data_IF_581106521384
#
_entry.id   IF_581106521384
#
_cell.length_a   1.000
_cell.length_b   1.000
_cell.length_c   1.000
_cell.angle_alpha   90.00
_cell.angle_beta   90.00
_cell.angle_gamma   90.00
#
_symmetry.space_group_name_H-M   'P 1'
#
loop_
_entity.id
_entity.type
_entity.pdbx_description
1 polymer ?
#
# COMPACT_ATOMS: atom_id res chain seq x y z
N UNK A 1 -13.69 20.64 1.58
CA UNK A 1 -14.47 20.59 2.47
C UNK A 1 -13.80 21.70 3.79
N UNK A 2 -12.96 21.84 4.10
CA UNK A 2 -12.83 22.50 5.61
C UNK A 2 -12.31 23.15 5.22
N UNK A 3 -10.96 23.97 4.33
CA UNK A 3 -11.26 24.75 3.68
C UNK A 3 -12.37 26.54 3.28
N UNK A 4 -13.39 25.82 2.82
CA UNK A 4 -14.22 26.20 2.37
C UNK A 4 -14.92 26.54 3.59
N UNK A 5 -15.46 25.64 4.78
CA UNK A 5 -15.61 26.24 5.96
C UNK A 5 -15.43 27.22 6.38
N UNK A 6 -13.83 27.42 6.76
CA UNK A 6 -13.18 28.47 7.72
C UNK A 6 -13.32 30.14 6.19
N UNK A 7 -13.19 29.80 4.76
CA UNK A 7 -13.85 30.68 3.74
C UNK A 7 -15.19 31.48 4.10
N UNK A 8 -16.31 30.50 4.50
CA UNK A 8 -17.42 31.25 4.92
C UNK A 8 -17.60 31.43 6.36
N UNK A 9 -16.68 31.18 6.92
CA UNK A 9 -16.48 32.20 7.84
C UNK A 9 -16.41 33.50 7.96
N UNK A 10 -15.82 34.28 6.88
CA UNK A 10 -15.06 35.47 6.65
C UNK A 10 -15.71 36.25 6.83
N UNK A 11 -15.82 37.70 7.09
CA UNK A 11 -16.83 38.65 7.25
C UNK A 11 -17.28 39.29 5.87
N UNK A 12 -18.31 40.22 5.62
CA UNK A 12 -18.70 40.32 4.60
C UNK A 12 -18.07 41.60 3.48
N UNK A 13 -16.89 41.93 4.32
CA UNK A 13 -16.04 43.02 3.42
C UNK A 13 -15.14 41.78 2.55
N UNK A 14 -14.58 41.30 3.37
CA UNK A 14 -13.44 39.99 3.03
C UNK A 14 -14.38 39.64 1.80
N UNK A 15 -15.49 38.88 2.15
CA UNK A 15 -16.42 37.93 0.96
C UNK A 15 -16.32 39.23 -0.13
N UNK A 16 -16.54 40.45 -0.10
CA UNK A 16 -16.84 41.06 -1.54
C UNK A 16 -15.65 41.41 -1.81
N UNK A 17 -14.75 41.62 -1.01
CA UNK A 17 -13.22 41.67 -1.69
C UNK A 17 -12.28 40.90 -2.50
N UNK A 18 -12.65 39.75 -1.92
CA UNK A 18 -12.82 38.17 -2.61
C UNK A 18 -12.99 37.99 -4.39
N UNK A 19 -14.92 38.75 -3.94
CA UNK A 19 -15.20 38.36 -5.26
C UNK A 19 -15.13 39.31 -6.46
N UNK A 20 -14.48 40.55 -6.50
CA UNK A 20 -13.99 41.58 -6.93
C UNK A 20 -12.63 41.29 -7.73
N UNK A 21 -11.74 40.80 -6.98
CA UNK A 21 -10.56 40.43 -7.12
C UNK A 21 -10.64 39.26 -8.19
N UNK A 22 -11.70 38.38 -7.72
CA UNK A 22 -12.36 37.20 -8.71
C UNK A 22 -12.55 37.60 -10.13
N UNK A 23 -12.88 39.11 -10.44
CA UNK A 23 -13.52 39.33 -11.66
C UNK A 23 -12.46 40.11 -12.52
N UNK A 24 -11.53 40.66 -11.66
CA UNK A 24 -10.31 41.13 -12.70
C UNK A 24 -8.94 39.60 -12.66
N UNK A 25 -9.50 38.34 -12.36
CA UNK A 25 -8.41 37.42 -12.49
C UNK A 25 -9.02 36.71 -14.02
N UNK A 26 -8.07 37.17 -15.07
CA UNK A 26 -8.30 36.43 -16.16
C UNK A 26 -7.35 35.44 -16.70
N UNK A 27 -7.46 34.11 -17.13
CA UNK A 27 -6.62 33.47 -17.86
C UNK A 27 -5.80 33.94 -19.13
N UNK A 28 -4.58 33.79 -18.96
CA UNK A 28 -3.56 34.61 -20.14
C UNK A 28 -3.87 34.13 -21.57
N UNK A 29 -3.66 32.77 -21.66
CA UNK A 29 -4.21 32.07 -22.66
C UNK A 29 -5.53 31.20 -22.77
N UNK A 30 -6.47 30.68 -23.76
CA UNK A 30 -7.24 29.46 -23.67
C UNK A 30 -6.47 28.19 -23.61
N UNK A 31 -6.82 26.87 -23.35
CA UNK A 31 -7.01 25.49 -23.88
C UNK A 31 -6.53 25.18 -24.98
N UNK A 32 -6.87 25.93 -25.95
CA UNK A 32 -6.93 25.70 -27.36
C UNK A 32 -5.15 26.25 -28.09
N UNK A 33 -5.19 27.52 -27.51
CA UNK A 33 -3.97 27.89 -27.58
C UNK A 33 -2.97 26.87 -27.13
N UNK A 34 -2.53 26.50 -26.10
CA UNK A 34 -1.28 25.00 -25.59
C UNK A 34 -1.89 23.70 -27.10
N UNK A 35 -2.95 23.28 -26.73
CA UNK A 35 -3.25 22.46 -27.43
C UNK A 35 -3.15 22.51 -28.81
N UNK A 36 -2.87 23.59 -29.82
CA UNK A 36 -2.63 24.16 -30.97
C UNK A 36 -1.16 23.86 -31.29
N UNK A 37 -0.05 24.29 -30.39
CA UNK A 37 1.07 23.89 -30.20
C UNK A 37 1.34 22.45 -30.04
N UNK A 38 0.98 22.08 -28.65
CA UNK A 38 1.12 20.62 -28.88
C UNK A 38 0.81 19.92 -29.86
N UNK A 39 -0.41 20.03 -30.71
CA UNK A 39 -0.44 18.96 -31.85
C UNK A 39 0.24 19.18 -33.18
N UNK A 40 0.99 20.41 -32.48
CA UNK A 40 1.94 21.07 -33.88
C UNK A 40 3.05 20.47 -33.66
N UNK A 41 2.94 20.15 -32.77
CA UNK A 41 4.87 19.38 -32.37
C UNK A 41 4.35 17.76 -32.59
N UNK A 42 3.00 17.26 -32.48
CA UNK A 42 3.09 16.02 -33.27
C UNK A 42 3.44 15.90 -34.38
N UNK A 43 2.93 16.54 -34.90
CA UNK A 43 2.47 16.78 -36.47
C UNK A 43 3.80 15.74 -37.03
N UNK A 44 4.16 15.00 -37.95
CA UNK A 44 5.28 15.24 -38.72
C UNK A 44 6.01 15.75 -39.82
N UNK A 45 4.79 16.68 -40.89
CA UNK A 45 5.29 17.50 -41.69
C UNK A 45 4.90 19.01 -41.31
N UNK A 46 4.45 19.25 -39.34
CA UNK A 46 5.27 20.53 -39.20
C UNK A 46 6.52 21.00 -39.24
N UNK A 47 7.24 20.42 -39.13
CA UNK A 47 9.17 20.58 -39.57
C UNK A 47 8.87 21.30 -41.01
N UNK A 48 8.15 20.92 -42.04
CA UNK A 48 7.85 21.00 -43.57
C UNK A 48 7.34 22.19 -43.88
N UNK A 49 6.11 22.33 -43.14
CA UNK A 49 5.58 23.37 -43.22
C UNK A 49 5.75 25.46 -42.46
N UNK A 50 6.03 26.31 -42.97
CA UNK A 50 6.71 27.51 -43.08
C UNK A 50 5.75 28.34 -42.12
N UNK A 51 4.22 27.59 -42.07
CA UNK A 51 2.95 28.13 -41.32
C UNK A 51 2.83 27.63 -39.87
N UNK A 52 3.19 26.42 -40.03
CA UNK A 52 3.53 25.83 -38.54
C UNK A 52 4.90 26.00 -37.92
N UNK A 53 5.69 25.83 -38.05
CA UNK A 53 6.97 26.27 -37.67
C UNK A 53 7.13 27.78 -36.65
N UNK A 54 5.82 28.78 -37.62
CA UNK A 54 5.89 30.20 -37.04
C UNK A 54 5.13 30.29 -36.09
N UNK A 55 4.17 29.03 -36.27
CA UNK A 55 3.42 28.99 -34.90
C UNK A 55 4.10 28.74 -33.41
N UNK A 56 5.06 28.02 -33.52
CA UNK A 56 5.93 27.00 -32.26
C UNK A 56 7.30 28.10 -32.03
N UNK A 57 7.32 28.71 -33.24
CA UNK A 57 8.84 29.83 -32.80
C UNK A 57 9.35 30.65 -31.97
N UNK A 58 8.09 30.99 -31.34
CA UNK A 58 8.22 32.27 -29.91
C UNK A 58 8.23 31.30 -28.51
N UNK A 59 8.06 30.13 -28.90
CA UNK A 59 8.35 29.68 -27.37
C UNK A 59 8.77 28.51 -27.47
N UNK A 60 9.89 27.71 -27.10
CA UNK A 60 10.32 26.09 -26.71
C UNK A 60 8.90 25.58 -25.98
N UNK A 61 8.97 24.17 -26.59
CA UNK A 61 8.05 22.73 -26.41
C UNK A 61 7.94 23.35 -24.73
N UNK A 62 8.76 23.15 -24.20
CA UNK A 62 9.56 23.05 -22.73
C UNK A 62 8.21 24.17 -21.89
N UNK A 63 8.92 25.18 -22.32
CA UNK A 63 8.34 26.42 -22.07
C UNK A 63 6.61 26.65 -22.17
N UNK A 64 5.88 26.04 -23.75
CA UNK A 64 4.38 25.93 -23.56
C UNK A 64 4.36 24.87 -22.56
N UNK A 65 4.79 23.67 -22.43
CA UNK A 65 4.32 22.83 -20.99
C UNK A 65 4.41 23.57 -20.12
N UNK A 66 5.29 24.61 -19.81
CA UNK A 66 5.33 25.33 -18.31
C UNK A 66 4.03 26.10 -17.85
N UNK A 67 3.47 26.61 -18.87
CA UNK A 67 2.71 27.64 -19.08
C UNK A 67 1.40 27.05 -18.93
N UNK A 68 1.12 25.84 -19.89
CA UNK A 68 -0.11 24.97 -19.89
C UNK A 68 0.19 24.24 -18.05
N UNK A 69 1.16 23.83 -17.65
CA UNK A 69 1.31 23.22 -15.90
C UNK A 69 0.26 24.33 -15.17
N UNK A 70 1.33 25.55 -14.94
CA UNK A 70 0.52 26.68 -14.40
C UNK A 70 -0.76 27.07 -14.84
N UNK A 71 -1.52 27.45 -16.06
CA UNK A 71 -2.68 27.67 -16.17
C UNK A 71 -3.84 26.03 -15.43
N UNK A 72 -3.22 24.83 -15.74
CA UNK A 72 -3.98 23.41 -15.07
C UNK A 72 -4.12 23.65 -14.33
N UNK A 73 -2.73 24.31 -13.46
CA UNK A 73 -2.50 24.03 -11.52
C UNK A 73 -3.62 25.43 -10.91
N UNK A 74 -3.92 26.63 -11.52
CA UNK A 74 -3.69 27.95 -11.16
C UNK A 74 -4.97 28.66 -11.15
N UNK A 75 -5.43 28.29 -12.50
CA UNK A 75 -6.52 28.66 -13.46
C UNK A 75 -7.59 28.37 -12.84
N UNK A 76 -9.10 28.85 -13.11
CA UNK A 76 -10.43 28.81 -12.06
C UNK A 76 -10.96 26.86 -12.62
N UNK A 77 -11.31 26.26 -12.16
CA UNK A 77 -11.84 24.82 -12.58
C UNK A 77 -12.78 24.68 -13.51
N UNK A 78 -13.08 25.80 -14.07
CA UNK A 78 -13.92 26.04 -15.85
C UNK A 78 -13.02 25.90 -16.90
N UNK A 79 -12.08 26.14 -16.90
CA UNK A 79 -10.42 26.32 -17.75
C UNK A 79 -10.30 24.92 -17.55
N UNK A 80 -9.85 23.97 -16.66
CA UNK A 80 -9.54 22.70 -16.52
C UNK A 80 -10.47 21.49 -17.27
N UNK A 81 -12.35 21.99 -17.16
CA UNK A 81 -13.12 21.33 -17.51
C UNK A 81 -12.94 21.75 -19.53
N UNK A 82 -13.00 23.10 -19.85
CA UNK A 82 -12.74 22.84 -20.76
C UNK A 82 -11.99 22.33 -21.73
N UNK A 83 -10.84 22.59 -20.78
CA UNK A 83 -9.10 21.76 -21.45
C UNK A 83 -9.41 20.13 -21.65
N UNK A 84 -10.37 19.50 -20.90
CA UNK A 84 -10.45 18.24 -20.48
C UNK A 84 -11.92 17.86 -21.46
N UNK A 85 -12.93 18.65 -21.93
CA UNK A 85 -14.42 18.68 -23.14
C UNK A 85 -14.10 17.81 -24.11
N UNK A 86 -14.80 17.49 -24.58
CA UNK A 86 -15.04 16.67 -25.49
C UNK A 86 -14.33 17.27 -27.19
N UNK A 87 -14.76 18.73 -26.98
CA UNK A 87 -14.05 19.29 -28.19
C UNK A 87 -12.66 19.89 -28.07
N UNK A 88 -11.55 20.17 -27.23
CA UNK A 88 -10.58 20.08 -27.14
C UNK A 88 -9.61 18.97 -26.62
N UNK A 89 -10.07 17.53 -26.27
CA UNK A 89 -9.47 16.54 -25.77
C UNK A 89 -7.64 16.46 -25.83
N UNK A 90 -7.84 17.17 -24.33
CA UNK A 90 -7.04 17.90 -23.85
C UNK A 90 -6.12 16.99 -23.45
N UNK A 91 -6.48 15.93 -22.54
CA UNK A 91 -6.08 14.92 -22.00
C UNK A 91 -5.04 14.17 -22.83
N UNK A 92 -5.96 13.52 -23.82
CA UNK A 92 -5.51 12.87 -24.55
C UNK A 92 -4.39 13.24 -25.74
N UNK A 93 -4.29 14.67 -25.96
CA UNK A 93 -3.58 15.27 -26.94
C UNK A 93 -1.89 15.51 -26.05
N UNK A 94 -2.45 15.64 -24.21
CA UNK A 94 -1.01 15.84 -23.68
C UNK A 94 -0.09 13.91 -23.33
N UNK A 95 -1.04 12.94 -23.40
CA UNK A 95 -0.71 11.61 -23.56
C UNK A 95 -0.32 11.64 -24.73
N UNK A 96 -0.13 11.80 -25.68
CA UNK A 96 0.21 11.64 -27.00
C UNK A 96 1.41 11.86 -27.17
N UNK A 97 1.86 13.40 -26.38
CA UNK A 97 2.89 14.05 -26.27
C UNK A 97 3.36 13.23 -25.33
N UNK A 98 3.36 13.37 -24.11
CA UNK A 98 3.86 12.07 -23.54
C UNK A 98 4.65 11.45 -23.79
N UNK A 99 3.91 10.05 -24.79
CA UNK A 99 4.41 8.74 -25.20
C UNK A 99 4.93 9.28 -26.37
N UNK A 100 4.73 10.27 -26.94
CA UNK A 100 5.84 10.75 -27.98
C UNK A 100 7.32 10.86 -27.76
N UNK A 101 7.18 11.58 -26.55
CA UNK A 101 8.72 12.35 -25.75
C UNK A 101 9.39 11.03 -25.29
N UNK A 102 8.58 9.82 -24.37
CA UNK A 102 8.89 8.75 -24.01
C UNK A 102 9.46 7.69 -25.25
N UNK A 103 9.26 7.73 -25.99
CA UNK A 103 9.13 6.98 -27.26
C UNK A 103 10.73 7.33 -27.45
N UNK A 104 10.74 8.69 -27.33
CA UNK A 104 12.55 9.50 -27.89
C UNK A 104 13.37 8.62 -27.08
N UNK A 105 13.07 9.50 -25.99
CA UNK A 105 13.86 9.26 -24.46
C UNK A 105 14.11 7.26 -24.42
N UNK A 106 13.77 6.81 -24.72
CA UNK A 106 13.73 5.28 -24.59
C UNK A 106 15.02 4.59 -25.87
N UNK A 107 14.45 5.38 -26.96
CA UNK A 107 15.27 4.70 -28.49
C UNK A 107 16.78 5.42 -27.93
N UNK A 108 16.81 6.59 -27.52
CA UNK A 108 18.03 7.53 -27.28
C UNK A 108 18.90 6.48 -26.19
N UNK A 109 18.40 6.16 -25.21
CA UNK A 109 18.88 5.19 -24.55
C UNK A 109 19.18 3.89 -24.49
N UNK A 110 18.48 3.14 -25.88
CA UNK A 110 19.40 2.08 -26.25
C UNK A 110 20.27 2.27 -27.02
N UNK A 111 20.37 3.48 -28.13
CA UNK A 111 21.20 3.95 -29.04
C UNK A 111 23.03 3.59 -27.79
N UNK A 112 22.29 4.72 -26.40
CA UNK A 112 23.61 4.28 -25.76
C UNK A 112 24.29 3.74 -25.62
N UNK A 113 23.19 3.01 -24.97
CA UNK A 113 23.45 1.20 -24.41
C UNK A 113 24.61 0.10 -25.93
N UNK A 114 23.69 0.76 -26.51
CA UNK A 114 24.42 -0.35 -27.99
C UNK A 114 25.85 0.33 -27.92
N UNK A 115 26.35 1.61 -27.58
CA UNK A 115 27.44 2.17 -28.11
C UNK A 115 28.21 1.62 -26.95
N UNK A 116 28.19 1.79 -25.32
CA UNK A 116 29.08 0.88 -24.80
C UNK A 116 29.32 -0.33 -24.53
N UNK A 117 28.10 -0.80 -25.32
CA UNK A 117 28.30 -2.65 -25.38
C UNK A 117 29.39 -3.04 -26.98
N UNK A 118 29.17 -1.83 -27.49
CA UNK A 118 30.02 -2.07 -29.06
C UNK A 118 31.81 -1.48 -28.09
N UNK A 119 31.80 -0.55 -27.54
CA UNK A 119 32.75 0.28 -26.87
C UNK A 119 33.61 -0.99 -25.97
N UNK A 120 33.03 -1.81 -25.42
CA UNK A 120 33.73 -2.78 -24.51
C UNK A 120 33.55 -3.81 -25.20
N UNK A 121 33.00 -4.17 -26.37
CA UNK A 121 33.39 -5.11 -26.89
C UNK A 121 34.86 -4.84 -28.13
N UNK A 122 34.93 -3.73 -28.32
CA UNK A 122 35.97 -2.85 -28.77
C UNK A 122 37.75 -3.21 -27.62
N UNK A 123 36.98 -2.84 -26.76
CA UNK A 123 38.31 -3.12 -25.89
C UNK A 123 38.75 -4.23 -25.15
N UNK A 124 37.75 -5.67 -25.69
CA UNK A 124 38.27 -6.78 -25.36
C UNK A 124 38.52 -7.68 -26.01
N UNK A 125 38.08 -7.12 -27.16
CA UNK A 125 39.01 -7.87 -28.69
C UNK A 125 40.17 -7.98 -29.03
N UNK A 126 41.27 -7.82 -28.51
CA UNK A 126 42.36 -8.03 -28.73
C UNK A 126 42.75 -8.93 -29.28
N UNK A 127 42.37 -10.35 -29.15
CA UNK A 127 42.93 -11.76 -29.85
C UNK A 127 41.20 -12.66 -30.40
N UNK A 128 40.70 -12.70 -31.22
CA UNK A 128 40.36 -14.05 -32.08
C UNK A 128 39.08 -13.63 -33.45
N UNK A 129 39.80 -14.44 -34.10
CA UNK A 129 38.89 -14.85 -35.64
C UNK A 129 37.35 -14.81 -35.56
N UNK A 130 37.51 -14.40 -36.17
CA UNK A 130 35.73 -14.04 -37.43
C UNK A 130 35.31 -15.54 -37.82
N UNK A 131 34.07 -15.82 -37.05
CA UNK A 131 33.44 -16.89 -37.50
C UNK A 131 32.14 -16.20 -37.77
N UNK A 132 31.21 -16.33 -38.81
CA UNK A 132 30.36 -15.41 -39.41
C UNK A 132 29.61 -16.38 -39.19
N UNK A 133 28.37 -16.89 -38.17
CA UNK A 133 26.99 -18.02 -38.26
C UNK A 133 25.92 -16.89 -38.56
N UNK A 134 25.09 -16.90 -39.48
CA UNK A 134 23.81 -16.02 -39.54
C UNK A 134 22.56 -16.72 -38.78
N UNK A 135 22.38 -15.91 -37.51
CA UNK A 135 21.46 -16.56 -37.19
C UNK A 135 20.17 -16.02 -37.63
N UNK A 136 18.88 -17.23 -38.62
CA UNK A 136 17.71 -16.65 -38.64
C UNK A 136 16.59 -16.57 -37.27
N UNK A 137 15.83 -15.07 -37.60
CA UNK A 137 14.56 -14.94 -36.76
C UNK A 137 13.35 -15.88 -36.67
N UNK A 138 13.13 -16.04 -36.40
CA UNK A 138 11.67 -16.88 -36.56
C UNK A 138 10.73 -15.74 -36.46
N UNK A 139 9.81 -16.16 -37.08
CA UNK A 139 8.65 -14.92 -36.93
C UNK A 139 7.32 -15.68 -35.94
N UNK A 140 6.65 -15.00 -34.84
CA UNK A 140 5.82 -15.49 -33.94
C UNK A 140 5.64 -13.92 -33.76
N UNK A 141 3.63 -13.13 -33.22
CA UNK A 141 3.29 -12.14 -32.42
C UNK A 141 3.05 -11.46 -33.58
N UNK A 142 2.26 -10.56 -33.85
CA UNK A 142 1.92 -8.95 -33.87
C UNK A 142 1.66 -8.28 -32.71
N UNK A 143 2.64 -7.49 -32.38
CA UNK A 143 3.03 -6.62 -31.82
C UNK A 143 4.14 -5.56 -32.74
N UNK A 144 3.87 -4.78 -33.31
CA UNK A 144 4.93 -3.52 -33.76
C UNK A 144 6.06 -3.46 -32.85
N UNK A 145 7.09 -4.37 -33.00
CA UNK A 145 8.50 -4.14 -32.81
C UNK A 145 8.87 -2.88 -34.08
N UNK A 146 9.35 -2.36 -33.70
CA UNK A 146 10.14 -0.93 -34.51
C UNK A 146 10.89 -1.70 -34.59
N UNK A 147 12.21 -1.61 -36.11
CA UNK A 147 13.10 -2.63 -36.07
C UNK A 147 14.43 -1.54 -35.34
N UNK A 148 15.27 -2.52 -34.78
CA UNK A 148 16.68 -1.71 -34.65
C UNK A 148 17.12 -0.48 -35.31
N UNK A 149 16.58 0.90 -35.69
CA UNK A 149 17.41 1.42 -36.31
C UNK A 149 18.91 1.76 -35.89
N UNK A 150 19.88 1.21 -36.66
CA UNK A 150 21.02 1.43 -36.92
C UNK A 150 21.57 2.54 -36.25
N UNK A 151 22.44 3.35 -35.26
CA UNK A 151 22.85 4.47 -35.45
C UNK A 151 23.46 5.22 -36.68
N UNK A 152 23.00 6.08 -36.95
CA UNK A 152 22.96 6.73 -38.12
C UNK A 152 22.06 6.66 -39.62
N UNK A 153 20.88 5.81 -38.83
CA UNK A 153 19.53 5.56 -39.84
C UNK A 153 18.38 6.90 -40.22
N UNK A 154 18.10 7.06 -41.46
CA UNK A 154 17.45 8.06 -41.81
C UNK A 154 16.21 8.56 -41.13
N UNK A 155 15.41 7.63 -40.11
CA UNK A 155 14.75 8.06 -39.37
C UNK A 155 14.91 9.03 -38.13
N UNK A 156 16.33 8.29 -37.65
CA UNK A 156 16.92 9.32 -36.59
C UNK A 156 17.19 10.59 -36.44
N UNK A 157 17.66 10.88 -38.29
CA UNK A 157 18.13 12.08 -38.32
C UNK A 157 16.87 12.95 -38.90
N UNK A 158 15.92 12.30 -38.99
CA UNK A 158 14.74 13.33 -39.53
C UNK A 158 13.69 13.16 -38.22
N UNK A 159 13.69 12.72 -37.24
CA UNK A 159 13.71 12.73 -35.82
C UNK A 159 14.47 13.79 -35.17
N UNK A 160 15.67 14.12 -35.15
CA UNK A 160 16.67 15.37 -34.73
C UNK A 160 16.55 16.48 -35.01
N UNK A 161 16.30 16.17 -36.75
CA UNK A 161 15.94 17.78 -37.36
C UNK A 161 14.40 18.52 -37.41
N UNK A 162 13.60 17.14 -36.92
CA UNK A 162 12.34 17.47 -36.47
C UNK A 162 12.47 18.72 -35.24
N UNK A 163 12.75 18.11 -34.04
CA UNK A 163 12.64 18.08 -33.08
C UNK A 163 13.76 20.03 -33.01
N UNK A 164 14.80 19.86 -33.66
CA UNK A 164 15.39 21.59 -33.89
C UNK A 164 14.36 22.74 -34.84
N UNK A 165 13.73 21.95 -35.88
CA UNK A 165 12.67 22.56 -36.53
C UNK A 165 11.69 23.88 -35.84
N UNK A 166 11.27 22.50 -34.82
CA UNK A 166 10.54 23.45 -34.10
C UNK A 166 10.44 23.98 -32.71
N UNK A 167 11.89 23.70 -32.40
CA UNK A 167 12.24 24.57 -31.05
C UNK A 167 11.81 24.24 -30.31
N UNK A 168 11.95 22.55 -30.16
CA UNK A 168 11.56 21.49 -28.82
C UNK A 168 12.70 21.71 -28.24
N UNK A 169 12.09 21.27 -26.64
CA UNK A 169 13.42 21.51 -25.57
C UNK A 169 13.87 20.27 -25.21
N UNK A 170 14.44 19.93 -24.47
CA UNK A 170 15.13 18.98 -23.52
C UNK A 170 13.98 17.70 -23.10
N UNK A 171 13.96 16.37 -23.63
CA UNK A 171 12.94 15.43 -23.35
C UNK A 171 12.81 15.37 -22.53
N UNK A 172 13.99 15.43 -21.23
CA UNK A 172 13.71 15.21 -19.93
C UNK A 172 12.78 16.37 -19.25
N UNK A 173 13.05 17.66 -19.63
CA UNK A 173 12.39 18.55 -19.21
C UNK A 173 11.16 18.31 -19.08
N UNK A 174 10.74 18.19 -20.73
CA UNK A 174 8.85 18.03 -21.02
C UNK A 174 8.52 16.88 -20.86
N UNK A 175 8.91 15.77 -20.37
CA UNK A 175 8.77 14.26 -19.51
C UNK A 175 8.00 15.02 -18.22
N UNK A 176 9.04 15.73 -17.88
CA UNK A 176 8.73 16.11 -16.12
C UNK A 176 7.88 16.96 -16.05
N UNK A 177 7.45 18.20 -17.12
CA UNK A 177 6.39 18.82 -16.72
C UNK A 177 5.54 17.75 -17.68
N UNK A 178 5.28 17.19 -18.26
CA UNK A 178 4.06 16.73 -18.54
C UNK A 178 3.36 16.30 -17.30
N UNK A 179 4.54 14.96 -16.71
CA UNK A 179 4.07 14.68 -14.98
C UNK A 179 3.32 15.76 -14.30
N UNK A 180 3.75 16.77 -14.22
CA UNK A 180 3.51 18.13 -13.23
C UNK A 180 1.93 18.40 -13.75
N UNK A 181 1.85 18.15 -14.97
CA UNK A 181 0.42 18.46 -15.77
C UNK A 181 -0.80 17.24 -15.50
N UNK A 182 0.02 16.02 -15.21
CA UNK A 182 -1.36 15.36 -15.16
C UNK A 182 -1.60 15.31 -13.61
N UNK A 183 -0.53 15.59 -12.60
CA UNK A 183 -1.00 16.00 -10.99
C UNK A 183 -1.82 16.85 -11.07
N UNK A 184 -1.72 17.96 -11.51
CA UNK A 184 -2.24 19.46 -11.69
C UNK A 184 -4.21 19.09 -12.00
N UNK A 185 -4.11 18.22 -13.19
CA UNK A 185 -5.83 17.31 -13.39
C UNK A 185 -5.90 16.58 -12.38
N UNK A 186 -5.37 15.50 -12.01
CA UNK A 186 -5.43 14.75 -10.79
C UNK A 186 -5.82 15.13 -9.66
N UNK A 187 -5.50 16.86 -9.33
CA UNK A 187 -6.33 17.33 -8.02
C UNK A 187 -7.72 17.82 -8.05
N UNK A 188 -7.95 17.35 -9.27
CA UNK A 188 -9.63 17.34 -9.35
C UNK A 188 -10.48 16.11 -9.53
N UNK A 189 -11.24 15.78 -8.84
CA UNK A 189 -12.26 14.80 -8.96
C UNK A 189 -12.77 14.12 -10.88
N UNK A 190 -13.19 15.51 -11.19
CA UNK A 190 -13.21 15.10 -12.53
C UNK A 190 -12.30 14.60 -13.59
N UNK A 191 -11.25 15.55 -13.28
CA UNK A 191 -9.88 15.18 -13.93
C UNK A 191 -9.08 13.98 -13.69
N UNK A 192 -9.36 13.41 -11.96
CA UNK A 192 -8.83 12.32 -11.98
C UNK A 192 -9.80 10.80 -12.51
N UNK A 193 -10.77 10.79 -12.34
CA UNK A 193 -11.66 10.16 -12.90
C UNK A 193 -11.53 9.84 -14.63
N UNK A 194 -11.28 11.06 -15.25
CA UNK A 194 -11.08 11.11 -16.61
C UNK A 194 -9.51 10.01 -16.63
N UNK A 195 -8.01 10.25 -16.16
CA UNK A 195 -7.40 9.89 -16.11
C UNK A 195 -7.30 8.34 -15.58
N UNK A 196 -7.78 7.96 -14.45
CA UNK A 196 -7.85 6.25 -14.13
C UNK A 196 -8.65 5.57 -15.16
N UNK A 197 -9.80 5.91 -16.06
CA UNK A 197 -10.76 5.99 -17.47
C UNK A 197 -9.60 5.37 -18.31
N UNK A 198 -8.75 6.40 -18.56
CA UNK A 198 -7.76 6.42 -19.39
C UNK A 198 -6.60 5.24 -19.32
N UNK A 199 -6.51 3.91 -20.08
CA UNK A 199 -5.24 3.19 -19.73
C UNK A 199 -3.88 3.54 -20.10
N UNK A 200 -4.04 4.36 -21.27
CA UNK A 200 -2.58 4.47 -21.67
C UNK A 200 -2.24 5.79 -21.34
N UNK A 201 -3.30 6.50 -20.25
CA UNK A 201 -2.16 7.46 -19.06
C UNK A 201 -1.68 7.04 -18.06
N UNK A 202 -1.66 5.61 -17.59
CA UNK A 202 -1.34 5.07 -16.62
C UNK A 202 -0.01 4.45 -16.98
N UNK A 203 -0.37 3.70 -17.97
CA UNK A 203 0.68 3.38 -18.88
C UNK A 203 1.81 4.05 -19.21
N UNK A 204 1.50 4.91 -19.75
CA UNK A 204 2.82 6.58 -19.46
C UNK A 204 3.18 6.77 -18.42
N UNK A 205 2.52 7.18 -17.71
CA UNK A 205 3.23 7.49 -16.18
C UNK A 205 4.13 6.30 -15.53
N UNK A 206 3.58 5.30 -15.70
CA UNK A 206 4.42 3.79 -14.83
C UNK A 206 5.84 4.21 -15.62
N UNK A 207 5.85 4.11 -17.50
CA UNK A 207 6.99 4.15 -18.35
C UNK A 207 7.87 5.60 -17.63
N UNK A 208 7.47 6.57 -17.08
CA UNK A 208 7.99 8.02 -16.75
C UNK A 208 8.86 7.26 -15.53
N UNK A 209 8.56 6.38 -15.20
CA UNK A 209 9.94 5.80 -13.98
C UNK A 209 11.74 5.30 -14.61
N UNK A 210 11.44 5.84 -15.77
CA UNK A 210 12.87 5.20 -16.43
C UNK A 210 13.53 6.53 -16.57
N UNK A 211 13.06 7.67 -15.89
CA UNK A 211 13.36 9.11 -16.43
C UNK A 211 14.32 9.30 -15.28
N UNK A 212 15.70 9.75 -15.93
CA UNK A 212 16.95 9.70 -14.88
C UNK A 212 16.95 10.40 -13.52
N UNK A 213 15.97 11.90 -13.80
CA UNK A 213 15.63 12.43 -12.29
C UNK A 213 15.31 12.09 -11.64
N UNK A 214 15.58 11.78 -10.06
CA UNK A 214 15.05 11.11 -8.41
C UNK A 214 14.03 11.84 -8.49
N UNK A 215 13.79 13.46 -8.85
CA UNK A 215 12.16 14.09 -8.27
C UNK A 215 11.58 13.61 -9.10
N UNK A 216 11.37 13.04 -10.56
CA UNK A 216 10.50 12.66 -11.79
C UNK A 216 9.78 11.33 -11.14
N UNK A 217 10.58 10.74 -10.82
CA UNK A 217 9.83 9.21 -10.50
C UNK A 217 9.62 9.24 -8.99
N UNK A 218 9.64 10.01 -8.04
CA UNK A 218 9.33 10.35 -7.00
C UNK A 218 7.63 10.78 -7.24
N UNK A 219 7.64 12.03 -8.23
CA UNK A 219 6.29 12.28 -8.90
C UNK A 219 5.71 11.39 -9.42
N UNK A 220 6.05 10.89 -10.12
CA UNK A 220 5.48 9.60 -10.69
C UNK A 220 4.79 8.56 -9.82
N UNK A 221 6.02 7.82 -8.36
CA UNK A 221 5.23 7.05 -7.53
C UNK A 221 4.11 7.93 -6.84
N UNK A 222 4.29 9.02 -6.39
CA UNK A 222 2.65 9.59 -5.60
C UNK A 222 1.20 9.64 -6.66
N UNK A 223 2.04 9.40 -7.48
CA UNK A 223 0.22 9.57 -8.45
C UNK A 223 0.16 8.59 -8.74
N UNK A 224 0.88 7.09 -8.58
CA UNK A 224 0.54 5.93 -8.99
C UNK A 224 0.24 5.10 -7.66
N UNK A 225 0.75 5.86 -6.57
CA UNK A 225 0.51 5.64 -5.09
C UNK A 225 -0.97 5.91 -5.07
N UNK A 226 -1.61 7.39 -5.28
CA UNK A 226 -2.52 7.84 -5.01
C UNK A 226 -4.17 7.14 -6.14
N UNK A 227 -3.52 6.96 -7.35
CA UNK A 227 -4.09 5.58 -8.13
C UNK A 227 -4.51 4.22 -7.54
N UNK A 228 -3.25 3.36 -6.71
CA UNK A 228 -3.76 2.15 -6.13
C UNK A 228 -4.53 2.12 -5.07
N UNK A 229 -5.00 3.37 -4.07
CA UNK A 229 -5.13 3.46 -3.58
C UNK A 229 -7.15 3.37 -3.48
N UNK A 230 -7.58 4.03 -4.60
CA UNK A 230 -9.00 4.10 -4.86
C UNK A 230 -9.56 2.59 -5.18
N UNK A 231 -10.36 2.70 -5.37
CA UNK A 231 -11.15 1.21 -5.27
C UNK A 231 -11.19 0.46 -6.96
N UNK A 232 -11.02 -0.55 -6.95
CA UNK A 232 -10.47 -1.13 -8.94
C UNK A 232 -9.19 -0.70 -8.85
N UNK A 233 -8.29 0.66 -8.42
CA UNK A 233 -6.94 1.41 -8.97
C UNK A 233 -5.72 0.48 -8.46
N UNK A 234 -6.01 -0.24 -7.95
CA UNK A 234 -4.92 -1.82 -7.68
C UNK A 234 -4.60 -2.70 -8.80
N UNK A 235 -5.73 -3.13 -9.25
CA UNK A 235 -5.28 -3.66 -10.63
C UNK A 235 -5.44 -3.09 -11.75
N UNK A 236 -5.59 -1.95 -11.99
CA UNK A 236 -4.98 -0.85 -12.82
C UNK A 236 -3.65 -0.80 -12.44
N UNK A 237 -2.97 -0.21 -11.76
CA UNK A 237 -1.27 -0.09 -11.77
C UNK A 237 -0.72 -1.41 -11.39
N UNK A 238 -1.00 -2.59 -10.99
CA UNK A 238 -0.48 -3.84 -11.89
C UNK A 238 -0.32 -4.05 -13.33
N UNK A 239 -1.71 -3.78 -13.74
CA UNK A 239 -1.77 -4.00 -15.01
C UNK A 239 -0.52 -3.09 -16.17
N UNK A 240 -0.65 -1.91 -15.36
CA UNK A 240 0.40 -0.79 -15.85
C UNK A 240 1.82 -1.28 -15.71
N UNK A 241 2.61 -2.06 -14.40
CA UNK A 241 3.61 -2.50 -14.28
C UNK A 241 3.42 -3.95 -15.05
N UNK A 242 2.57 -5.18 -15.17
CA UNK A 242 2.94 -5.78 -16.14
C UNK A 242 3.03 -5.24 -17.43
N UNK A 243 2.71 -4.15 -18.34
CA UNK A 243 2.94 -3.44 -19.74
C UNK A 243 4.63 -3.15 -19.81
N UNK A 244 4.79 -2.26 -18.22
CA UNK A 244 5.97 -1.74 -17.86
C UNK A 244 7.05 -3.12 -18.08
N UNK A 245 7.08 -3.58 -17.34
CA UNK A 245 7.68 -5.38 -17.71
C UNK A 245 8.20 -5.40 -19.08
N UNK A 246 7.11 -5.83 -20.15
CA UNK A 246 7.02 -6.23 -21.24
C UNK A 246 7.72 -5.36 -22.02
N UNK A 247 7.39 -3.84 -21.77
CA UNK A 247 7.95 -2.27 -22.79
C UNK A 247 9.28 -2.42 -22.40
N UNK A 248 9.86 -2.56 -20.91
CA UNK A 248 11.26 -1.93 -21.08
C UNK A 248 11.98 -3.67 -20.72
N UNK A 249 11.24 -4.85 -20.75
CA UNK A 249 11.90 -6.19 -21.22
C UNK A 249 12.79 -6.50 -19.79
N UNK A 250 11.99 -6.08 -18.52
CA UNK A 250 12.00 -6.79 -17.25
C UNK A 250 12.14 -8.23 -17.09
N UNK A 251 13.03 -8.78 -16.35
CA UNK A 251 12.41 -10.16 -16.13
C UNK A 251 11.59 -10.62 -15.19
N UNK A 252 11.39 -9.60 -14.19
CA UNK A 252 10.38 -9.25 -12.84
C UNK A 252 9.69 -8.28 -12.94
N UNK A 253 8.62 -8.29 -12.81
CA UNK A 253 7.76 -6.93 -11.96
C UNK A 253 8.68 -5.93 -11.54
N UNK A 254 8.48 -4.56 -11.67
CA UNK A 254 8.89 -3.88 -10.51
C UNK A 254 10.60 -4.15 -10.21
N UNK A 255 11.12 -4.59 -11.07
CA UNK A 255 13.00 -5.14 -11.22
C UNK A 255 13.37 -3.65 -11.35
N UNK A 256 13.25 -2.56 -12.68
CA UNK A 256 13.71 -1.46 -12.65
C UNK A 256 13.38 -0.85 -11.42
N UNK A 257 12.25 -0.52 -11.17
CA UNK A 257 12.24 0.25 -9.79
C UNK A 257 13.12 -0.02 -8.48
N UNK A 258 13.21 -1.07 -8.47
CA UNK A 258 14.13 -2.03 -6.96
C UNK A 258 15.38 -1.59 -7.90
N UNK A 259 16.12 -1.93 -9.16
CA UNK A 259 17.33 -1.07 -8.61
C UNK A 259 17.38 -0.01 -8.99
N UNK A 260 16.72 0.87 -9.17
CA UNK A 260 16.84 2.17 -8.53
C UNK A 260 16.44 2.90 -7.12
N UNK A 261 16.08 1.80 -6.58
CA UNK A 261 15.47 2.19 -5.15
C UNK A 261 17.00 1.47 -4.26
N UNK A 262 17.67 0.65 -4.72
CA UNK A 262 18.55 -0.30 -4.34
C UNK A 262 20.17 0.31 -4.12
N UNK A 263 20.18 1.78 -4.80
CA UNK A 263 21.26 2.06 -5.52
C UNK A 263 21.90 2.75 -4.50
N UNK A 264 22.75 2.78 -3.63
CA UNK A 264 23.62 3.33 -2.48
C UNK A 264 24.00 4.81 -2.92
N UNK A 265 24.67 4.81 -3.91
CA UNK A 265 25.45 5.81 -4.35
C UNK A 265 24.89 7.11 -4.72
N UNK A 266 22.97 6.51 -5.05
CA UNK A 266 22.66 8.11 -4.88
C UNK A 266 21.46 8.35 -3.83
N UNK A 267 21.53 8.62 -2.72
CA UNK A 267 20.92 9.01 -1.57
C UNK A 267 20.17 10.08 -2.25
N UNK A 268 18.61 10.23 -2.16
CA UNK A 268 17.54 10.97 -2.50
C UNK A 268 15.99 10.63 -1.47
N UNK A 269 16.20 11.41 -0.33
CA UNK A 269 15.35 11.26 0.60
C UNK A 269 13.81 11.08 0.16
N UNK A 270 13.51 12.23 -0.73
CA UNK A 270 11.87 12.12 -1.50
C UNK A 270 11.76 11.47 -2.04
N UNK A 271 12.75 10.61 -3.16
CA UNK A 271 12.32 9.27 -3.69
C UNK A 271 12.38 7.99 -3.26
N UNK A 272 12.99 7.71 -2.21
CA UNK A 272 13.12 6.96 -1.48
C UNK A 272 11.95 6.71 -0.19
N UNK A 273 11.36 7.86 -0.14
CA UNK A 273 10.39 8.08 1.07
C UNK A 273 9.10 7.33 0.29
N UNK A 274 8.98 8.61 -1.19
CA UNK A 274 8.03 8.01 -2.52
C UNK A 274 7.85 6.06 -2.52
N UNK A 275 9.39 6.01 -3.11
CA UNK A 275 9.34 4.58 -3.38
C UNK A 275 8.62 3.39 -2.26
N UNK A 276 9.44 3.81 -1.05
CA UNK A 276 8.86 2.99 0.08
C UNK A 276 7.21 3.32 0.28
N UNK A 277 6.98 4.24 0.32
CA UNK A 277 5.27 4.63 0.38
C UNK A 277 4.69 3.55 -0.35
N UNK A 278 4.94 3.78 -1.86
CA UNK A 278 4.16 3.04 -2.92
C UNK A 278 4.52 1.64 -3.00
N UNK A 279 5.72 1.05 -2.44
CA UNK A 279 5.45 -0.02 -2.08
C UNK A 279 4.72 -0.98 -0.99
N UNK A 280 4.34 -0.10 0.15
CA UNK A 280 3.49 -0.41 0.98
C UNK A 280 2.18 0.12 0.68
N UNK A 281 2.03 0.55 -0.43
CA UNK A 281 0.63 0.59 -0.65
C UNK A 281 0.56 -0.56 -1.34
N UNK A 282 1.29 -0.77 -2.27
CA UNK A 282 1.08 -2.12 -3.40
C UNK A 282 1.01 -3.20 -2.94
N UNK A 283 1.81 -3.49 -1.71
CA UNK A 283 1.49 -4.91 -1.36
C UNK A 283 0.51 -4.84 0.17
N UNK A 284 0.21 -4.12 0.84
CA UNK A 284 -0.06 -4.09 1.89
C UNK A 284 -1.70 -3.58 1.56
N UNK A 285 -2.05 -2.55 0.66
CA UNK A 285 -3.74 -2.29 0.52
C UNK A 285 -4.55 -3.34 -0.08
N UNK A 286 -3.47 -4.96 -0.76
CA UNK A 286 -5.07 -5.67 -1.12
C UNK A 286 -5.92 -6.63 0.26
N UNK A 287 -6.88 -6.73 -0.83
CA UNK A 287 -7.97 -7.39 0.33
C UNK A 287 -7.61 -8.97 0.53
N UNK A 288 -7.32 -9.18 -0.65
CA UNK A 288 -6.65 -11.24 -0.40
C UNK A 288 -5.39 -11.37 0.37
N UNK A 289 -5.15 -12.12 1.62
CA UNK A 289 -4.49 -11.90 2.31
C UNK A 289 -3.18 -13.15 1.00
N UNK A 290 -3.70 -13.82 0.38
CA UNK A 290 -2.76 -14.72 0.06
C UNK A 290 -2.20 -14.23 -1.16
N UNK A 291 -2.55 -12.86 -2.09
CA UNK A 291 -2.03 -12.42 -2.94
C UNK A 291 -1.12 -11.20 -2.06
N UNK A 292 -1.43 -11.13 -0.92
CA UNK A 292 -0.35 -9.88 -0.87
C UNK A 292 0.51 -10.68 0.07
N UNK A 293 1.11 -11.58 0.54
CA UNK A 293 1.79 -12.82 0.53
C UNK A 293 2.37 -13.27 -0.79
N UNK A 294 1.97 -13.55 -1.96
CA UNK A 294 2.39 -13.29 -3.40
C UNK A 294 3.07 -11.92 -3.49
N UNK A 295 2.43 -10.86 -3.34
CA UNK A 295 3.28 -9.49 -3.79
C UNK A 295 4.38 -9.30 -2.79
N UNK A 296 4.08 -9.28 -1.55
CA UNK A 296 5.24 -9.11 -0.58
C UNK A 296 6.47 -10.07 -0.72
N UNK A 297 6.48 -11.64 -1.20
CA UNK A 297 7.60 -12.56 -1.86
C UNK A 297 7.86 -11.60 -3.31
N UNK A 298 6.96 -11.26 -4.19
CA UNK A 298 8.26 -10.73 -5.16
C UNK A 298 8.91 -9.45 -4.96
N UNK A 299 8.74 -8.69 -4.05
CA UNK A 299 9.93 -7.57 -3.53
C UNK A 299 10.90 -8.57 -2.98
N UNK A 300 10.68 -9.32 -1.63
CA UNK A 300 11.35 -9.96 -1.09
C UNK A 300 12.76 -10.34 -2.28
N UNK A 301 11.95 -10.95 -2.98
CA UNK A 301 12.63 -11.74 -4.37
C UNK A 301 14.06 -11.00 -5.30
N UNK A 302 13.26 -9.83 -5.02
CA UNK A 302 14.30 -8.55 -5.77
C UNK A 302 15.34 -7.93 -4.84
N UNK A 303 15.31 -8.67 -3.41
CA UNK A 303 16.06 -8.29 -2.45
C UNK A 303 16.02 -6.58 -1.89
N UNK A 304 14.48 -6.55 -1.60
CA UNK A 304 13.87 -5.56 -0.54
C UNK A 304 14.44 -5.82 0.73
N UNK A 305 13.92 -6.38 0.95
CA UNK A 305 14.24 -7.41 3.16
C UNK A 305 16.05 -6.93 3.17
N UNK A 306 16.79 -7.55 2.50
CA UNK A 306 17.98 -7.66 2.88
C UNK A 306 18.30 -5.59 2.88
N UNK A 307 17.94 -5.31 2.22
CA UNK A 307 18.33 -4.05 1.77
C UNK A 307 17.74 -3.19 2.97
N UNK A 308 16.43 -3.56 3.55
CA UNK A 308 15.78 -2.53 4.47
C UNK A 308 16.20 -2.42 6.02
N UNK A 309 16.89 -3.91 6.16
CA UNK A 309 17.37 -4.41 7.12
C UNK A 309 18.83 -3.39 7.24
N UNK A 310 19.64 -3.05 6.21
CA UNK A 310 20.66 -1.65 5.84
C UNK A 310 20.02 -0.42 6.57
N UNK A 311 18.93 -0.49 6.00
CA UNK A 311 18.11 1.24 6.10
C UNK A 311 17.27 1.01 7.42
N UNK A 312 17.35 0.22 8.78
CA UNK A 312 17.07 0.21 9.73
C UNK A 312 17.72 1.78 10.38
N UNK A 313 18.36 1.77 10.03
CA UNK A 313 19.64 2.79 11.16
C UNK A 313 19.86 4.16 10.35
N UNK A 314 18.58 4.49 8.99
CA UNK A 314 18.79 5.51 8.42
C UNK A 314 18.58 6.71 9.48
N UNK A 315 18.70 8.31 9.35
CA UNK A 315 18.90 9.45 9.86
C UNK A 315 17.87 9.86 9.61
N UNK A 316 17.18 9.75 8.22
CA UNK A 316 15.62 10.45 8.00
C UNK A 316 14.26 9.30 8.69
N UNK A 317 13.81 9.97 9.62
CA UNK A 317 12.61 10.39 10.41
C UNK A 317 11.54 9.57 9.45
N UNK A 318 11.17 10.55 8.40
CA UNK A 318 10.54 10.51 7.25
C UNK A 318 10.20 8.92 6.58
N UNK A 319 11.91 8.42 6.40
CA UNK A 319 11.66 7.26 5.32
C UNK A 319 11.51 6.47 6.69
N UNK A 320 12.01 6.48 7.66
CA UNK A 320 12.10 5.43 8.91
C UNK A 320 10.18 5.20 8.95
N UNK A 321 9.79 6.31 9.45
CA UNK A 321 8.74 5.83 9.17
C UNK A 321 7.81 5.14 8.48
N UNK A 322 7.87 5.21 7.10
CA UNK A 322 7.68 4.23 5.85
C UNK A 322 8.34 2.79 6.05
N UNK A 323 9.69 2.51 6.61
CA UNK A 323 10.07 1.01 6.84
C UNK A 323 9.29 0.53 7.59
N UNK A 324 9.11 1.03 8.84
CA UNK A 324 8.31 1.06 10.29
C UNK A 324 7.19 0.09 9.80
N UNK A 325 6.69 1.06 9.11
CA UNK A 325 5.16 1.00 8.63
C UNK A 325 4.96 -0.89 7.65
N UNK A 326 6.20 -0.39 6.92
CA UNK A 326 6.34 -1.78 6.02
C UNK A 326 6.56 -3.52 7.07
N UNK A 327 7.47 -3.06 7.41
CA UNK A 327 8.28 -3.98 8.30
C UNK A 327 7.08 -4.79 9.42
N UNK A 328 6.36 -3.65 10.16
CA UNK A 328 4.87 -4.06 11.16
C UNK A 328 3.87 -4.42 10.06
N UNK A 329 3.37 -4.69 8.92
CA UNK A 329 2.65 -5.41 8.30
C UNK A 329 3.29 -6.62 7.69
N UNK A 330 4.73 -7.17 7.81
CA UNK A 330 5.01 -8.21 6.65
C UNK A 330 4.42 -9.16 7.41
N UNK A 331 3.80 -10.47 6.75
CA UNK A 331 3.65 -11.61 6.76
C UNK A 331 4.59 -12.65 7.25
N UNK A 332 4.74 -13.33 8.31
CA UNK A 332 5.54 -14.30 8.19
C UNK A 332 4.39 -15.62 8.60
N UNK A 333 4.29 -16.30 7.76
CA UNK A 333 3.41 -17.39 7.54
C UNK A 333 4.14 -18.49 8.31
N UNK A 334 5.27 -18.35 8.65
CA UNK A 334 6.11 -19.87 9.38
C UNK A 334 5.51 -19.40 10.58
N UNK A 335 5.85 -18.47 11.36
CA UNK A 335 5.56 -17.92 12.44
C UNK A 335 3.97 -18.19 13.08
N UNK A 336 3.41 -17.72 12.11
CA UNK A 336 1.70 -17.96 12.26
C UNK A 336 1.04 -19.34 11.89
N UNK A 337 2.11 -20.16 11.40
CA UNK A 337 1.92 -21.44 10.95
C UNK A 337 2.03 -21.77 12.75
N UNK A 338 3.49 -21.78 13.56
CA UNK A 338 3.23 -21.97 14.62
C UNK A 338 2.35 -21.62 15.86
N UNK A 339 2.32 -20.57 15.50
CA UNK A 339 1.41 -20.05 16.81
C UNK A 339 0.06 -20.82 16.46
N UNK A 340 -0.43 -21.03 15.11
CA UNK A 340 -1.65 -21.77 15.46
C UNK A 340 -1.76 -23.19 15.39
N UNK A 341 -0.41 -23.93 15.17
CA UNK A 341 -0.53 -25.22 16.22
C UNK A 341 -0.02 -25.02 17.85
N UNK A 342 0.73 -24.15 18.48
CA UNK A 342 1.10 -23.57 20.05
C UNK A 342 -0.54 -23.59 20.01
N UNK A 343 -2.02 -22.73 19.72
CA UNK A 343 -2.67 -22.17 20.18
C UNK A 343 -3.90 -23.89 20.14
N UNK A 344 -3.53 -24.65 19.13
CA UNK A 344 -4.12 -25.49 19.22
C UNK A 344 -3.92 -26.51 20.29
N UNK A 345 -2.67 -26.75 20.46
CA UNK A 345 -2.12 -27.83 21.71
C UNK A 345 -2.56 -26.76 22.86
N UNK A 346 -2.90 -25.79 23.30
CA UNK A 346 -3.26 -24.81 24.43
C UNK A 346 -4.66 -25.02 24.70
N UNK A 347 -5.50 -24.96 23.77
CA UNK A 347 -7.00 -25.55 23.49
C UNK A 347 -7.31 -27.16 23.88
N UNK A 348 -6.61 -28.06 23.49
CA UNK A 348 -6.12 -29.21 23.82
C UNK A 348 -6.49 -29.29 25.70
N UNK A 349 -5.44 -28.79 25.84
CA UNK A 349 -5.00 -28.79 27.34
C UNK A 349 -6.17 -27.87 28.05
N UNK A 350 -6.73 -26.90 27.36
CA UNK A 350 -7.55 -26.18 28.15
C UNK A 350 -8.75 -27.35 28.42
N UNK A 351 -9.32 -28.50 27.45
CA UNK A 351 -10.14 -29.24 27.50
C UNK A 351 -9.99 -30.43 28.48
N UNK A 352 -8.82 -30.98 28.08
CA UNK A 352 -8.76 -31.20 29.46
C UNK A 352 -8.12 -31.29 31.15
N UNK A 353 -8.14 -29.61 31.06
CA UNK A 353 -8.57 -29.13 32.75
C UNK A 353 -9.73 -28.80 32.98
N UNK A 354 -10.76 -28.68 31.74
CA UNK A 354 -12.34 -28.66 31.98
C UNK A 354 -12.57 -30.04 32.46
N UNK A 355 -12.50 -31.03 31.99
CA UNK A 355 -12.36 -32.36 32.01
C UNK A 355 -12.24 -32.69 33.57
N UNK A 356 -10.92 -32.65 34.14
CA UNK A 356 -10.34 -32.78 35.48
C UNK A 356 -11.55 -32.20 36.44
N UNK A 357 -11.51 -30.63 36.06
CA UNK A 357 -12.63 -29.83 37.20
C UNK A 357 -13.62 -30.68 36.65
N UNK A 358 -14.46 -31.37 36.11
CA UNK A 358 -15.55 -31.88 36.38
C UNK A 358 -15.64 -33.04 37.35
N UNK A 359 -14.69 -33.70 36.32
CA UNK A 359 -14.43 -34.79 37.68
C UNK A 359 -14.24 -34.87 39.24
N UNK A 360 -13.76 -33.76 39.88
CA UNK A 360 -12.90 -33.35 40.81
C UNK A 360 -14.51 -32.75 41.45
N UNK A 361 -15.61 -31.86 40.45
CA UNK A 361 -16.47 -31.34 40.94
C UNK A 361 -17.15 -32.72 41.55
N UNK A 362 -17.56 -33.58 40.84
CA UNK A 362 -18.47 -34.69 40.93
C UNK A 362 -17.96 -35.54 42.17
N UNK A 363 -16.72 -36.03 42.05
CA UNK A 363 -15.73 -36.29 43.17
C UNK A 363 -16.39 -35.61 44.32
N UNK A 364 -16.44 -34.46 44.35
CA UNK A 364 -16.78 -33.72 45.79
C UNK A 364 -17.63 -33.58 46.16
N UNK A 365 -18.50 -33.75 45.03
CA UNK A 365 -20.40 -33.99 45.22
C UNK A 365 -20.46 -35.18 46.12
N UNK A 366 -20.23 -36.20 45.27
CA UNK A 366 -19.94 -37.64 46.19
C UNK A 366 -19.44 -37.93 47.99
N UNK A 367 -18.49 -36.68 47.82
CA UNK A 367 -17.66 -36.82 49.39
C UNK A 367 -18.68 -35.99 50.44
N UNK A 368 -19.07 -35.10 49.88
CA UNK A 368 -20.24 -34.42 50.32
C UNK A 368 -21.50 -35.20 51.16
N UNK A 369 -22.26 -35.68 50.00
CA UNK A 369 -23.23 -36.48 49.77
C UNK A 369 -22.61 -37.33 51.17
N UNK A 370 -22.25 -38.19 50.97
CA UNK A 370 -21.47 -39.21 51.84
C UNK A 370 -21.03 -38.80 53.29
N UNK A 371 -20.51 -37.43 53.42
CA UNK A 371 -20.57 -37.30 54.93
C UNK A 371 -22.16 -36.43 55.57
N UNK A 372 -22.47 -36.16 54.75
CA UNK A 372 -24.31 -35.65 54.77
C UNK A 372 -24.86 -36.93 55.70
N UNK A 373 -24.60 -37.76 54.52
CA UNK A 373 -25.53 -39.52 55.26
C UNK A 373 -24.81 -39.82 56.74
N UNK A 374 -23.46 -39.46 56.67
CA UNK A 374 -22.81 -40.11 58.01
C UNK A 374 -23.43 -38.82 59.23
N UNK A 375 -23.74 -37.71 58.98
CA UNK A 375 -24.22 -36.36 59.86
C UNK A 375 -25.44 -36.80 60.17
N UNK A 376 -26.51 -37.56 59.27
CA UNK A 376 -27.45 -37.86 59.08
C UNK A 376 -28.01 -38.75 60.58
N UNK A 377 -26.55 -40.06 60.45
CA UNK A 377 -26.76 -41.26 61.17
C UNK A 377 -26.40 -41.01 62.22
N UNK A 378 -25.35 -40.33 62.22
CA UNK A 378 -24.78 -39.63 63.85
C UNK A 378 -26.25 -38.75 65.04
N UNK A 379 -26.87 -38.21 64.18
CA UNK A 379 -27.88 -37.46 64.54
C UNK A 379 -28.81 -38.24 65.32
N UNK A 380 -29.34 -39.67 64.73
CA UNK A 380 -29.92 -40.38 65.30
C UNK A 380 -29.65 -41.27 66.18
N UNK A 381 -28.50 -41.20 65.72
CA UNK A 381 -27.85 -42.45 66.99
C UNK A 381 -27.69 -41.28 68.40
N UNK A 382 -27.29 -39.81 68.22
CA UNK A 382 -27.55 -39.07 69.17
C UNK A 382 -28.74 -38.91 69.76
N UNK A 383 -30.24 -39.05 69.12
CA UNK A 383 -31.09 -38.80 69.26
C UNK A 383 -31.60 -40.02 70.01
N UNK A 384 -31.24 -41.53 69.92
CA UNK A 384 -31.24 -42.51 70.75
C UNK A 384 -30.75 -42.93 71.82
N UNK A 385 -29.38 -42.54 72.05
CA UNK A 385 -28.58 -42.47 73.32
C UNK A 385 -29.16 -40.93 74.40
N UNK A 386 -29.62 -39.96 73.42
CA UNK A 386 -30.42 -39.06 74.44
C UNK A 386 -31.73 -39.94 75.10
N UNK A 387 -32.15 -40.35 74.60
CA UNK A 387 -33.88 -40.90 74.87
C UNK A 387 -33.41 -42.28 75.81
N UNK A 388 -32.38 -43.21 75.75
CA UNK A 388 -32.02 -43.67 77.06
C UNK A 388 -31.69 -43.34 77.72
N UNK A 389 -30.79 -42.37 77.76
CA UNK A 389 -29.96 -41.59 78.89
C UNK A 389 -31.40 -40.55 79.45
N UNK A 390 -32.18 -40.14 79.18
CA UNK A 390 -33.28 -39.84 79.29
C UNK A 390 -34.18 -41.24 80.28
N UNK A 391 -34.45 -42.09 79.67
CA UNK A 391 -35.01 -42.89 80.72
C UNK A 391 -34.43 -43.83 81.49
N UNK A 392 -32.80 -43.60 81.55
CA UNK A 392 -32.19 -44.04 82.80
C UNK A 392 -32.34 -43.10 83.86
N UNK A 393 -32.32 -41.97 83.21
CA UNK A 393 -32.68 -40.84 84.43
C UNK A 393 -33.48 -41.09 85.63
N UNK A 394 -34.99 -41.30 83.95
CA UNK A 394 -36.22 -41.75 85.25
C UNK A 394 -36.11 -42.60 85.79
N UNK A 395 -35.80 -43.69 85.70
CA UNK A 395 -34.98 -45.29 86.37
C UNK A 395 -34.58 -45.07 87.45
N UNK A 396 -33.72 -44.31 87.52
CA UNK A 396 -32.93 -43.69 88.40
C UNK A 396 -33.68 -42.92 89.71
N UNK A 397 -34.17 -42.23 89.05
CA UNK A 397 -35.23 -41.13 90.09
C UNK A 397 -36.04 -42.14 91.19
N UNK A 398 -36.88 -43.10 89.87
CA UNK A 398 -37.98 -44.09 90.77
C UNK A 398 -37.16 -44.65 91.83
N UNK A 399 -35.88 -45.42 91.32
CA UNK A 399 -35.05 -46.05 92.64
C UNK A 399 -34.35 -44.90 93.57
N UNK A 400 -34.01 -43.82 93.21
CA UNK A 400 -33.89 -42.71 94.42
C UNK A 400 -34.99 -42.49 95.60
N UNK A 401 -36.48 -42.78 95.21
CA UNK A 401 -37.56 -42.66 95.86
C UNK A 401 -37.53 -43.45 95.99
N UNK A 402 -37.78 -44.86 96.15
CA UNK A 402 -37.90 -45.76 96.01
C UNK A 402 -37.01 -46.50 97.41
N UNK A 403 -35.45 -45.82 97.51
CA UNK A 403 -34.18 -45.83 98.75
C UNK A 403 -34.80 -45.12 100.13
N UNK A 404 -35.13 -43.62 99.56
CA UNK A 404 -35.84 -42.73 99.67
C UNK A 404 -36.62 -43.06 101.27
N UNK A 405 -37.76 -43.62 100.43
CA UNK A 405 -38.70 -44.28 100.87
C UNK A 405 -38.37 -45.18 102.31
N UNK A 406 -37.57 -46.48 101.84
CA UNK A 406 -36.92 -47.15 102.62
C UNK A 406 -36.26 -46.52 103.65
N UNK A 407 -35.57 -45.68 103.44
CA UNK A 407 -34.56 -45.12 104.48
C UNK A 407 -35.71 -44.42 105.28
N UNK A 408 -36.38 -44.49 105.19
CA UNK A 408 -37.27 -43.57 105.96
C UNK A 408 -38.03 -44.59 107.09
N UNK A 409 -38.29 -45.41 106.70
CA UNK A 409 -38.90 -46.73 107.08
C UNK A 409 -38.08 -47.04 108.16
N UNK A 410 -36.55 -47.61 107.91
CA UNK A 410 -35.65 -47.84 108.36
C UNK A 410 -35.56 -46.77 109.66
N UNK A 411 -35.40 -45.95 109.10
CA UNK A 411 -35.18 -44.30 110.42
C UNK A 411 -36.66 -44.22 111.80
N UNK A 412 -37.93 -44.51 111.09
CA UNK A 412 -38.82 -44.71 111.81
C UNK A 412 -38.58 -45.53 112.69
N UNK A 413 -38.56 -47.19 112.50
CA UNK A 413 -38.64 -48.26 113.03
C UNK A 413 -37.20 -47.94 113.59
N UNK A 414 -36.13 -47.33 113.43
CA UNK A 414 -35.28 -47.04 114.74
C UNK A 414 -35.18 -45.75 115.69
N UNK A 415 -36.60 -45.08 115.02
CA UNK A 415 -36.92 -44.20 116.14
C UNK A 415 -38.30 -44.59 117.47
N UNK A 416 -38.66 -45.56 116.98
CA UNK A 416 -39.37 -46.58 117.83
C UNK A 416 -39.08 -47.35 118.32
N UNK A 417 -37.48 -47.92 118.18
CA UNK A 417 -36.81 -48.52 118.54
C UNK A 417 -35.38 -48.23 120.03
N UNK A 418 -35.64 -46.62 120.22
CA UNK A 418 -35.25 -46.23 121.40
C UNK A 418 -36.47 -45.67 122.40
#
# INVERSE_FOLDING_TARGET
>A
PDKAKLLKSYDYEKKWDIICDQEMVQAKDPPSYYLNKLRTYLDPKASRSHRKRKMVVDSTSTQVLRDLEISLRTNHIEWVREFLNEENLGLDVLIDYLSFRLGMMRHEQRIAESRTASEEKLSQTGHSTINTTSISLDKSNGYIRMPLDIPGSPSLKRRSKHVAKLNMGDSKDDIHVCIMCMRAIMNNKYGFNMVIQHREAINCISLSLIHKSLRTKALVLELLAAICLVKGGHEIILSAFDNFKVVCNEEHRFQTLMDYFLNFEVFHIEFMVACMQFVNIIVHSVEDMNFRVHLQYEFTALGLDNYLDKLRFTESEELQVQISAYLDNVFDVAALMEDSETKTAALEKVAELEDEVAQLHESLQDVEHRALEKIANLETELIQVRQERDELVEVKKKADEEVSTLRRVVQHHEQESK
#
